data_IF_343314223763
#
_entry.id   IF_343314223763
#
_cell.length_a   1.000
_cell.length_b   1.000
_cell.length_c   1.000
_cell.angle_alpha   90.00
_cell.angle_beta   90.00
_cell.angle_gamma   90.00
#
_symmetry.space_group_name_H-M   'P 1'
#
loop_
_entity.id
_entity.type
_entity.pdbx_description
1 polymer ?
#
# COMPACT_ATOMS: atom_id res chain seq x y z
N UNK A 1 -23.43 2.57 -16.45
CA UNK A 1 -22.55 3.17 -16.15
C UNK A 1 -22.68 2.46 -14.88
N UNK A 2 -21.04 1.27 -15.09
CA UNK A 2 -20.40 0.68 -13.67
C UNK A 2 -19.45 1.98 -13.54
N UNK A 3 -19.76 2.20 -11.89
CA UNK A 3 -19.25 2.88 -11.56
C UNK A 3 -17.27 2.47 -11.36
N UNK A 4 -16.39 3.41 -11.96
CA UNK A 4 -14.76 3.18 -12.29
C UNK A 4 -14.43 2.38 -10.20
N UNK A 5 -15.20 2.58 -9.39
CA UNK A 5 -15.16 1.82 -8.19
C UNK A 5 -14.17 0.73 -7.39
N UNK A 6 -14.70 -0.41 -8.68
CA UNK A 6 -13.76 -1.22 -8.43
C UNK A 6 -12.53 -1.39 -8.53
N UNK A 7 -11.92 -0.32 -9.34
CA UNK A 7 -10.31 -0.48 -9.66
C UNK A 7 -9.51 0.16 -8.04
N UNK A 8 -10.27 0.89 -7.48
CA UNK A 8 -9.22 1.16 -6.27
C UNK A 8 -10.09 0.18 -4.95
N UNK A 9 -10.95 -0.44 -4.90
CA UNK A 9 -11.34 -1.41 -3.92
C UNK A 9 -10.48 -3.29 -3.81
N UNK A 10 -9.86 -3.02 -4.77
CA UNK A 10 -9.14 -5.03 -4.65
C UNK A 10 -8.02 -4.69 -3.83
N UNK A 11 -7.43 -3.80 -3.67
CA UNK A 11 -6.05 -3.03 -3.43
C UNK A 11 -6.10 -3.40 -1.48
N UNK A 12 -7.38 -3.14 -1.27
CA UNK A 12 -7.37 -2.89 0.26
C UNK A 12 -8.10 -3.52 1.24
N UNK A 13 -8.26 -4.96 0.82
CA UNK A 13 -9.02 -5.93 1.18
C UNK A 13 -8.40 -7.15 2.30
N UNK A 14 -6.86 -7.29 2.03
CA UNK A 14 -6.18 -8.19 2.68
C UNK A 14 -5.20 -7.67 3.54
N UNK A 15 -5.64 -7.54 5.45
CA UNK A 15 -5.58 -7.74 6.43
C UNK A 15 -6.08 -8.38 7.33
N UNK A 16 -5.60 -9.62 7.49
CA UNK A 16 -6.58 -10.35 8.51
C UNK A 16 -5.03 -11.25 9.02
N UNK A 17 -5.13 -11.44 10.66
CA UNK A 17 -4.14 -11.67 11.10
C UNK A 17 -3.84 -13.04 11.21
N UNK A 18 -2.49 -13.14 11.24
CA UNK A 18 -1.93 -15.13 11.48
C UNK A 18 -1.07 -14.77 12.94
N UNK A 19 -1.50 -15.41 13.72
CA UNK A 19 -0.50 -15.79 14.45
C UNK A 19 0.90 -16.70 14.47
N UNK A 20 2.10 -15.91 15.13
CA UNK A 20 2.99 -17.28 14.22
C UNK A 20 3.95 -17.09 15.50
N UNK A 21 4.20 -18.21 16.39
CA UNK A 21 5.22 -18.82 17.48
C UNK A 21 6.63 -18.17 17.19
N UNK A 22 6.77 -17.28 18.22
CA UNK A 22 8.52 -16.82 18.55
C UNK A 22 9.34 -17.80 19.00
N UNK A 23 10.08 -17.53 17.46
CA UNK A 23 11.66 -18.70 18.27
C UNK A 23 12.56 -17.74 17.72
N UNK A 24 13.32 -17.30 19.13
CA UNK A 24 14.05 -16.14 19.13
C UNK A 24 14.73 -16.07 20.77
N UNK A 25 16.22 -16.33 20.31
CA UNK A 25 17.22 -16.24 21.57
C UNK A 25 17.77 -17.12 22.39
N UNK A 26 18.81 -17.58 21.79
CA UNK A 26 19.68 -18.74 22.94
C UNK A 26 20.45 -17.93 23.86
N UNK A 27 20.03 -17.83 24.59
CA UNK A 27 20.62 -17.48 25.95
C UNK A 27 19.38 -18.80 27.02
N UNK A 28 20.12 -19.32 27.96
CA UNK A 28 19.22 -20.35 28.78
C UNK A 28 18.68 -19.27 30.06
N UNK A 29 17.50 -19.08 29.75
CA UNK A 29 16.51 -18.12 30.10
C UNK A 29 16.36 -19.43 30.99
N UNK A 30 15.78 -19.55 32.73
CA UNK A 30 15.89 -20.09 33.35
C UNK A 30 14.27 -20.65 33.25
N UNK A 31 13.70 -21.88 33.75
CA UNK A 31 11.79 -22.36 33.48
C UNK A 31 11.42 -21.70 34.92
N UNK A 32 10.23 -20.64 34.34
CA UNK A 32 10.07 -19.79 35.43
C UNK A 32 9.18 -20.84 36.87
N UNK A 33 9.84 -20.03 38.01
CA UNK A 33 9.12 -20.77 39.25
C UNK A 33 8.06 -20.67 39.32
N UNK A 34 7.08 -21.78 40.52
CA UNK A 34 5.69 -21.58 40.53
C UNK A 34 5.13 -20.49 40.90
N UNK A 35 5.92 -19.86 41.75
CA UNK A 35 5.36 -18.03 42.41
C UNK A 35 5.67 -17.25 40.85
N UNK A 36 6.30 -17.46 39.86
CA UNK A 36 6.83 -16.55 38.63
C UNK A 36 5.37 -17.25 37.76
N UNK A 37 5.27 -18.30 37.70
CA UNK A 37 3.65 -18.92 37.09
C UNK A 37 2.66 -18.32 37.28
N UNK A 38 2.42 -18.69 38.71
CA UNK A 38 1.61 -17.59 39.13
C UNK A 38 1.46 -16.10 39.13
N UNK A 39 2.46 -14.99 39.29
CA UNK A 39 2.42 -13.82 38.72
C UNK A 39 2.17 -13.29 37.28
N UNK A 40 2.67 -14.93 36.47
CA UNK A 40 2.23 -14.57 34.86
C UNK A 40 0.59 -15.11 34.77
N UNK A 41 0.43 -16.34 34.85
CA UNK A 41 -1.07 -16.54 34.73
C UNK A 41 -2.18 -16.01 35.49
N UNK A 42 -2.04 -15.12 36.46
CA UNK A 42 -2.23 -14.19 37.42
C UNK A 42 -2.74 -12.54 37.00
N UNK A 43 -1.42 -11.86 37.50
CA UNK A 43 -1.27 -10.31 37.22
C UNK A 43 -1.08 -10.26 35.69
N UNK A 44 -0.13 -10.74 35.30
CA UNK A 44 0.27 -9.79 33.70
C UNK A 44 -1.11 -10.26 32.97
N UNK A 45 -1.68 -11.63 33.09
CA UNK A 45 -3.17 -11.84 32.27
C UNK A 45 -4.28 -11.11 32.30
N UNK A 46 -3.93 -10.49 33.25
CA UNK A 46 -5.15 -9.88 33.82
C UNK A 46 -5.07 -8.33 33.03
N UNK A 47 -3.72 -7.81 32.53
CA UNK A 47 -4.17 -7.16 31.99
C UNK A 47 -3.99 -7.13 30.66
N UNK A 48 -3.52 -8.72 30.33
CA UNK A 48 -3.64 -8.65 28.47
C UNK A 48 -5.34 -8.76 28.06
N UNK A 49 -6.25 -9.16 29.36
CA UNK A 49 -7.45 -9.24 29.05
C UNK A 49 -8.07 -8.13 29.40
N UNK A 50 -7.44 -7.12 29.90
CA UNK A 50 -7.73 -5.82 29.97
C UNK A 50 -8.26 -4.77 28.69
N UNK A 51 -6.78 -5.32 28.12
CA UNK A 51 -6.07 -4.75 26.60
C UNK A 51 -7.30 -5.73 25.78
N UNK A 52 -7.17 -6.60 25.36
CA UNK A 52 -8.55 -7.66 24.86
C UNK A 52 -9.77 -7.15 24.75
N UNK A 53 -10.45 -6.74 26.04
CA UNK A 53 -11.51 -6.16 26.53
C UNK A 53 -11.95 -4.75 25.52
N UNK A 54 -11.12 -3.60 25.75
CA UNK A 54 -10.86 -2.38 25.27
C UNK A 54 -10.87 -2.94 23.63
N UNK A 55 -10.12 -3.56 23.18
CA UNK A 55 -9.85 -3.80 21.68
C UNK A 55 -11.33 -4.37 20.92
N UNK A 56 -11.89 -5.07 22.07
CA UNK A 56 -13.19 -5.69 21.22
C UNK A 56 -14.28 -4.52 21.67
N UNK A 57 -14.27 -3.57 22.74
CA UNK A 57 -15.53 -2.61 23.01
C UNK A 57 -15.39 -1.94 21.95
N UNK A 58 -14.11 -0.66 21.89
CA UNK A 58 -14.03 -0.20 20.77
C UNK A 58 -13.60 -0.35 19.40
N UNK A 59 -14.60 -0.69 18.17
CA UNK A 59 -14.32 -0.78 17.11
C UNK A 59 -13.28 0.39 16.24
N UNK A 60 -12.61 0.17 15.26
CA UNK A 60 -11.56 1.32 15.04
C UNK A 60 -11.62 2.70 14.86
N UNK A 61 -13.04 2.74 13.98
CA UNK A 61 -13.63 4.13 13.29
C UNK A 61 -14.35 5.09 15.10
N UNK A 62 -14.51 4.05 15.97
CA UNK A 62 -14.96 4.93 17.23
C UNK A 62 -13.88 5.39 18.27
N UNK A 63 -12.66 4.50 18.22
CA UNK A 63 -11.38 4.72 19.09
C UNK A 63 -11.25 6.30 18.98
N UNK A 64 -10.86 6.80 20.29
CA UNK A 64 -11.04 8.41 20.38
C UNK A 64 -9.05 8.31 21.12
N UNK A 65 -8.80 9.61 21.21
CA UNK A 65 -7.42 9.90 21.92
C UNK A 65 -7.34 9.34 23.12
N UNK A 66 -8.35 9.37 24.03
CA UNK A 66 -8.65 8.89 25.41
C UNK A 66 -8.65 7.24 25.62
N UNK A 67 -9.25 7.08 24.58
CA UNK A 67 -9.47 5.35 24.42
C UNK A 67 -7.98 4.88 23.85
N UNK A 68 -7.43 5.28 23.26
CA UNK A 68 -5.76 5.06 22.44
C UNK A 68 -4.89 5.27 23.63
N UNK A 69 -5.28 6.28 24.26
CA UNK A 69 -4.24 6.62 25.37
C UNK A 69 -4.44 5.11 26.36
N UNK A 70 -6.10 4.71 26.66
CA UNK A 70 -6.06 3.84 27.49
C UNK A 70 -5.54 2.33 27.21
N UNK A 71 -5.74 2.31 25.67
CA UNK A 71 -5.20 1.03 25.62
C UNK A 71 -3.17 1.04 25.63
N UNK A 72 -3.05 1.98 25.04
CA UNK A 72 -2.00 1.84 25.01
C UNK A 72 -0.78 2.24 26.71
N UNK A 73 -1.80 2.80 27.35
CA UNK A 73 -1.64 2.16 29.08
C UNK A 73 -1.84 0.88 29.29
N UNK A 74 -2.80 0.12 28.78
CA UNK A 74 -2.58 -1.51 29.01
C UNK A 74 -1.10 -1.94 28.56
N UNK A 75 -1.06 -1.42 27.71
CA UNK A 75 -0.21 -2.27 26.99
C UNK A 75 1.10 -2.24 27.65
N UNK A 76 1.31 -1.15 28.12
CA UNK A 76 2.81 -0.34 28.92
C UNK A 76 2.28 -1.16 29.97
N UNK A 77 1.56 -1.76 30.85
CA UNK A 77 1.20 -2.98 32.21
C UNK A 77 1.63 -3.95 31.70
N UNK A 78 1.08 -4.21 30.61
CA UNK A 78 1.20 -5.93 29.50
C UNK A 78 2.82 -6.19 29.95
N UNK A 79 3.17 -5.36 29.45
CA UNK A 79 4.96 -5.28 28.82
C UNK A 79 5.84 -5.52 29.89
N UNK A 80 5.42 -4.26 30.95
CA UNK A 80 5.89 -3.85 32.21
C UNK A 80 6.28 -5.57 33.34
N UNK A 81 4.60 -5.77 33.19
CA UNK A 81 4.49 -6.58 34.19
C UNK A 81 5.51 -8.35 33.62
N UNK A 82 5.78 -7.92 32.43
CA UNK A 82 6.38 -9.59 32.01
C UNK A 82 8.04 -9.10 32.26
N UNK A 83 8.30 -7.56 32.00
CA UNK A 83 9.57 -7.76 32.28
C UNK A 83 10.31 -7.65 33.78
N UNK A 84 9.28 -7.58 34.68
CA UNK A 84 9.59 -7.75 35.78
C UNK A 84 10.10 -9.30 36.23
N UNK A 85 9.73 -10.13 35.58
CA UNK A 85 9.76 -11.38 35.53
C UNK A 85 10.99 -12.44 34.31
N UNK A 86 12.06 -12.42 35.30
CA UNK A 86 12.99 -13.30 34.34
C UNK A 86 13.56 -14.62 34.13
N UNK A 87 12.37 -15.12 33.56
CA UNK A 87 12.36 -16.29 33.43
C UNK A 87 11.77 -16.30 32.03
N UNK A 88 11.89 -17.19 31.12
CA UNK A 88 11.91 -17.34 29.40
C UNK A 88 10.58 -17.40 29.00
N UNK A 89 9.31 -17.76 29.63
CA UNK A 89 8.49 -17.34 29.41
C UNK A 89 7.66 -16.22 29.43
N UNK A 90 8.29 -15.67 30.43
CA UNK A 90 7.96 -14.21 30.65
C UNK A 90 8.23 -13.28 29.52
N UNK A 91 9.97 -13.48 29.39
CA UNK A 91 10.96 -12.90 28.34
C UNK A 91 10.33 -12.86 26.77
N UNK A 92 9.66 -14.11 26.57
CA UNK A 92 8.76 -13.90 25.14
C UNK A 92 7.76 -13.71 25.23
N UNK A 93 6.82 -13.12 26.36
CA UNK A 93 5.47 -12.79 26.51
C UNK A 93 5.63 -11.45 26.33
N UNK A 94 6.57 -11.03 27.25
CA UNK A 94 7.39 -9.43 26.99
C UNK A 94 7.49 -9.24 25.14
N UNK A 95 8.24 -9.83 24.44
CA UNK A 95 8.74 -9.42 23.41
C UNK A 95 7.70 -9.61 22.47
N UNK A 96 6.27 -10.74 22.84
CA UNK A 96 5.46 -10.70 21.88
C UNK A 96 4.17 -9.29 21.89
N UNK A 97 4.14 -9.18 23.38
CA UNK A 97 2.95 -8.00 23.57
C UNK A 97 4.09 -6.76 23.21
N UNK A 98 4.64 -6.34 23.12
CA UNK A 98 5.84 -5.04 22.74
C UNK A 98 5.20 -4.99 21.30
N UNK A 99 5.59 -6.01 21.14
CA UNK A 99 5.31 -6.28 19.31
C UNK A 99 3.84 -5.81 18.90
N UNK A 100 2.73 -6.16 19.73
CA UNK A 100 1.30 -6.46 19.06
C UNK A 100 0.71 -4.74 19.66
N UNK A 101 1.48 -4.36 20.80
CA UNK A 101 0.79 -3.17 21.81
C UNK A 101 1.71 -1.95 20.65
N UNK A 102 2.81 -2.31 19.97
CA UNK A 102 3.19 -1.08 18.82
C UNK A 102 2.39 -1.63 17.62
N UNK A 103 2.10 -2.56 16.49
CA UNK A 103 1.12 -1.98 15.79
C UNK A 103 -0.16 -1.66 16.39
N UNK A 104 -1.13 -2.36 17.59
CA UNK A 104 -2.18 -2.05 18.22
C UNK A 104 -2.05 -0.54 17.98
N UNK A 105 -0.92 0.37 18.97
CA UNK A 105 -0.81 1.64 18.76
C UNK A 105 -0.86 2.73 17.74
N UNK A 106 -0.36 2.08 16.78
CA UNK A 106 0.54 2.69 15.48
C UNK A 106 -1.21 2.81 14.87
N UNK A 107 -1.61 1.88 14.88
CA UNK A 107 -3.45 1.49 14.32
C UNK A 107 -4.39 2.64 14.68
N UNK A 108 -4.04 2.27 16.10
CA UNK A 108 -5.03 3.50 17.26
C UNK A 108 -4.88 4.99 16.66
N UNK A 109 -3.83 5.36 16.91
CA UNK A 109 -3.27 6.77 16.48
C UNK A 109 -3.62 6.88 14.51
N UNK A 110 -3.76 6.33 13.89
CA UNK A 110 -3.81 6.04 12.84
C UNK A 110 -2.75 6.58 11.92
N UNK A 111 -1.63 5.81 12.37
CA UNK A 111 -0.27 6.27 11.85
C UNK A 111 0.19 5.80 9.87
N UNK A 112 -0.67 4.66 10.66
CA UNK A 112 -1.04 3.62 8.98
C UNK A 112 -1.21 4.44 8.31
N UNK A 113 -2.03 5.39 8.26
CA UNK A 113 -2.93 6.31 6.97
C UNK A 113 -2.10 7.85 6.76
N UNK A 114 -1.58 8.00 8.09
CA UNK A 114 -0.24 8.96 7.69
C UNK A 114 0.84 8.94 6.96
N UNK A 115 1.62 8.05 7.50
CA UNK A 115 2.97 7.69 6.69
C UNK A 115 2.97 7.61 5.81
N UNK A 116 2.23 7.11 4.95
CA UNK A 116 2.07 7.03 3.25
C UNK A 116 2.01 8.23 2.37
N UNK A 117 1.09 9.39 3.56
CA UNK A 117 1.30 10.98 3.01
C UNK A 117 2.88 11.58 3.40
N UNK A 118 3.09 11.17 4.47
CA UNK A 118 4.39 12.10 4.33
C UNK A 118 5.95 11.43 3.38
N UNK A 119 5.68 9.84 3.24
CA UNK A 119 6.74 9.53 2.34
C UNK A 119 6.44 10.04 0.46
N UNK A 120 4.75 10.15 0.24
CA UNK A 120 4.73 10.92 -0.73
C UNK A 120 5.23 12.69 -0.87
N UNK A 121 5.40 12.88 0.24
CA UNK A 121 6.02 14.05 0.26
C UNK A 121 7.91 14.27 0.28
N UNK A 122 7.98 13.33 1.35
CA UNK A 122 9.43 12.74 1.02
C UNK A 122 9.82 12.49 -0.57
N UNK A 123 9.17 11.74 -1.09
CA UNK A 123 9.34 10.91 -2.54
C UNK A 123 9.69 11.87 -3.48
N UNK A 124 8.88 13.02 -3.63
CA UNK A 124 8.21 13.69 -4.75
C UNK A 124 9.19 15.11 -3.84
N UNK A 125 9.74 15.48 -3.23
CA UNK A 125 11.14 16.44 -2.73
C UNK A 125 9.97 17.77 -2.35
N UNK A 126 8.40 17.49 -2.43
CA UNK A 126 7.93 18.86 -2.31
C UNK A 126 7.67 19.35 -1.23
N UNK A 127 9.04 19.70 -0.70
CA UNK A 127 9.13 20.60 0.65
C UNK A 127 10.53 20.93 0.44
N UNK A 128 11.34 22.10 0.92
CA UNK A 128 11.96 22.25 1.38
C UNK A 128 12.86 21.40 2.34
N UNK A 129 12.19 21.40 3.09
CA UNK A 129 12.91 20.76 4.71
C UNK A 129 13.21 18.78 4.25
N UNK A 130 12.53 18.83 2.96
CA UNK A 130 12.72 16.95 2.82
C UNK A 130 13.86 16.77 1.51
N UNK A 131 14.68 17.61 1.67
CA UNK A 131 16.11 17.55 1.02
C UNK A 131 17.58 17.95 1.51
N UNK A 132 16.77 18.22 2.76
CA UNK A 132 17.46 18.19 3.74
C UNK A 132 18.33 17.05 4.64
N UNK A 133 17.37 16.44 4.65
CA UNK A 133 17.14 14.24 5.68
C UNK A 133 16.93 13.62 4.71
N UNK A 134 17.91 12.53 4.72
CA UNK A 134 17.64 11.54 3.90
C UNK A 134 17.05 10.28 4.85
N UNK A 135 15.46 10.52 4.74
CA UNK A 135 14.70 10.08 5.11
C UNK A 135 14.45 8.44 4.81
N UNK A 136 15.05 8.24 3.41
CA UNK A 136 14.86 6.98 2.91
C UNK A 136 16.55 5.94 2.76
N UNK A 137 17.31 6.36 3.81
CA UNK A 137 18.38 5.67 3.68
C UNK A 137 18.48 4.43 4.09
N UNK A 138 19.25 4.02 3.33
CA UNK A 138 19.11 1.78 3.55
C UNK A 138 20.18 1.92 5.02
N UNK A 139 20.99 2.91 5.14
CA UNK A 139 21.96 3.03 6.48
C UNK A 139 20.83 3.30 7.73
N UNK A 140 20.84 2.24 8.67
CA UNK A 140 20.35 2.85 9.60
C UNK A 140 20.38 3.91 10.57
N UNK A 141 21.79 3.57 10.73
CA UNK A 141 22.02 5.17 11.47
C UNK A 141 21.60 6.72 11.08
N UNK A 142 21.92 6.64 9.44
CA UNK A 142 21.76 7.78 8.91
C UNK A 142 20.82 8.15 8.53
N UNK A 143 19.53 6.96 8.97
CA UNK A 143 18.13 7.55 8.77
C UNK A 143 17.61 7.32 9.87
N UNK A 144 18.21 7.06 11.30
CA UNK A 144 17.91 7.87 12.67
C UNK A 144 17.90 9.27 12.35
N UNK A 145 19.45 9.55 12.17
CA UNK A 145 20.04 10.69 12.16
C UNK A 145 18.74 11.58 11.58
N UNK A 146 18.53 11.56 10.67
CA UNK A 146 17.13 11.85 9.65
C UNK A 146 16.02 12.36 10.40
N UNK A 147 15.44 11.29 10.89
CA UNK A 147 14.42 11.63 11.77
C UNK A 147 14.88 11.92 13.30
N UNK A 148 15.14 12.08 13.68
CA UNK A 148 15.48 12.62 14.89
C UNK A 148 15.56 14.54 14.55
N UNK A 149 16.60 14.97 13.62
CA UNK A 149 17.06 16.08 13.44
C UNK A 149 16.06 16.93 12.60
N UNK A 150 15.34 15.93 11.80
CA UNK A 150 14.65 16.38 10.70
C UNK A 150 12.85 15.97 11.38
N UNK A 151 12.87 16.34 12.84
CA UNK A 151 11.28 16.15 13.40
C UNK A 151 10.20 16.99 12.76
N UNK A 152 11.06 18.66 12.92
CA UNK A 152 10.26 19.78 12.45
C UNK A 152 9.05 19.84 10.96
N UNK A 153 10.09 18.90 10.07
CA UNK A 153 9.69 18.74 8.78
C UNK A 153 8.90 17.25 8.47
N UNK A 154 8.76 16.58 9.70
CA UNK A 154 8.14 15.32 9.52
C UNK A 154 6.92 15.57 10.31
N UNK A 155 6.67 16.37 11.33
CA UNK A 155 5.65 17.09 11.89
C UNK A 155 5.01 18.04 11.08
N UNK A 156 5.56 19.18 10.51
CA UNK A 156 5.12 19.81 9.63
C UNK A 156 4.16 19.37 8.05
N UNK A 157 5.27 18.05 7.52
CA UNK A 157 4.40 17.89 6.69
C UNK A 157 3.17 17.20 6.89
N UNK A 158 3.01 16.39 8.38
CA UNK A 158 1.88 15.19 8.75
C UNK A 158 0.54 16.83 8.80
N UNK A 159 0.72 17.43 9.23
CA UNK A 159 0.07 19.08 9.55
C UNK A 159 -0.72 19.64 7.94
N UNK A 160 -0.02 19.51 6.95
CA UNK A 160 -0.32 19.76 5.78
C UNK A 160 -0.75 19.34 5.06
N UNK A 161 -0.55 17.67 5.44
CA UNK A 161 -1.18 16.46 4.52
C UNK A 161 -2.48 16.20 5.02
N UNK A 162 -3.07 17.05 6.28
CA UNK A 162 -4.07 16.24 6.86
C UNK A 162 -3.99 15.25 7.38
N UNK A 163 -3.36 14.80 8.38
CA UNK A 163 -2.91 13.50 9.32
C UNK A 163 -4.19 13.90 10.10
N UNK A 164 -5.34 12.58 10.30
CA UNK A 164 -5.86 12.95 11.17
C UNK A 164 -5.06 13.41 12.64
N UNK A 165 -6.43 14.10 13.52
CA UNK A 165 -5.97 14.33 14.75
C UNK A 165 -5.12 13.82 15.83
N UNK A 166 -5.51 12.30 15.75
CA UNK A 166 -5.00 11.56 16.75
C UNK A 166 -3.49 10.67 16.26
N UNK A 167 -2.94 11.13 14.45
CA UNK A 167 -1.92 10.85 14.50
C UNK A 167 -1.14 12.10 14.54
N UNK A 168 -1.06 13.34 14.79
CA UNK A 168 -0.42 14.79 15.16
C UNK A 168 -0.68 14.19 16.71
N UNK A 169 -1.29 14.30 17.55
CA UNK A 169 -1.46 13.78 18.62
C UNK A 169 -0.05 12.60 19.18
N UNK A 170 -0.50 11.49 18.27
CA UNK A 170 0.98 10.64 18.35
C UNK A 170 2.41 11.02 18.02
N UNK A 171 3.00 11.73 16.75
CA UNK A 171 4.04 12.45 17.02
C UNK A 171 4.71 13.51 17.48
N UNK A 172 3.65 14.33 18.57
CA UNK A 172 3.69 15.37 19.43
C UNK A 172 4.47 14.52 20.75
N UNK A 173 3.29 13.56 21.21
CA UNK A 173 3.55 12.93 22.73
C UNK A 173 4.71 11.37 22.63
N UNK A 174 4.62 10.85 21.52
CA UNK A 174 5.49 9.77 21.21
C UNK A 174 6.24 9.68 20.13
N UNK A 175 7.10 10.53 20.14
CA UNK A 175 8.00 10.92 18.95
C UNK A 175 9.43 9.90 18.31
N UNK A 176 9.88 9.98 20.20
CA UNK A 176 10.85 9.09 20.18
C UNK A 176 10.62 6.83 19.90
N UNK A 177 9.29 6.84 20.10
CA UNK A 177 8.85 5.61 19.50
C UNK A 177 8.49 5.68 18.53
N UNK A 178 8.17 6.71 17.65
CA UNK A 178 7.82 6.64 16.20
C UNK A 178 9.73 6.75 15.45
N UNK A 179 10.40 7.26 15.95
CA UNK A 179 12.18 7.20 15.12
C UNK A 179 12.36 6.12 15.25
N UNK A 180 12.27 5.64 16.63
CA UNK A 180 12.90 3.67 17.02
C UNK A 180 12.22 2.54 15.77
N UNK A 181 11.06 3.08 15.75
CA UNK A 181 9.87 1.73 14.79
C UNK A 181 10.76 2.37 13.28
N UNK A 182 10.60 3.41 13.08
CA UNK A 182 11.16 4.01 11.24
C UNK A 182 12.67 3.64 11.43
N UNK A 183 13.67 3.22 12.55
CA UNK A 183 15.01 3.20 12.23
C UNK A 183 15.93 2.49 13.24
N UNK A 184 15.25 1.84 13.71
CA UNK A 184 15.78 0.71 14.54
C UNK A 184 15.06 -0.79 14.03
N UNK A 185 16.12 -1.83 13.27
CA UNK A 185 15.50 -2.76 12.53
C UNK A 185 15.41 -4.29 13.55
N UNK A 186 14.59 -4.89 13.97
CA UNK A 186 14.37 -5.43 14.62
C UNK A 186 15.16 -7.04 14.85
N UNK A 187 16.12 -7.88 15.67
CA UNK A 187 16.34 -9.07 15.53
C UNK A 187 15.46 -9.77 15.17
N UNK A 188 14.53 -9.55 14.11
CA UNK A 188 13.94 -10.85 13.91
C UNK A 188 14.55 -11.13 12.44
N UNK A 189 14.14 -12.55 12.54
CA UNK A 189 14.10 -13.48 11.04
C UNK A 189 13.58 -13.38 10.03
N UNK A 190 12.02 -12.77 10.79
CA UNK A 190 10.55 -12.56 9.77
C UNK A 190 10.41 -11.27 9.10
N UNK A 191 10.51 -11.05 8.34
CA UNK A 191 9.79 -9.75 7.76
C UNK A 191 8.12 -9.47 8.20
N UNK A 192 8.32 -9.28 9.01
CA UNK A 192 6.87 -8.71 9.55
C UNK A 192 6.60 -7.87 10.72
N UNK A 193 7.54 -7.49 11.14
CA UNK A 193 7.62 -6.45 12.32
C UNK A 193 7.15 -5.41 11.86
N UNK A 194 6.37 -4.27 12.77
CA UNK A 194 5.96 -3.17 12.29
C UNK A 194 6.82 -2.26 11.73
N UNK A 195 8.16 -2.18 11.87
CA UNK A 195 9.27 -1.43 11.08
C UNK A 195 9.16 -1.77 10.01
N UNK A 196 9.19 -3.46 9.29
CA UNK A 196 9.31 -3.62 7.99
C UNK A 196 8.31 -3.71 7.19
N UNK A 197 6.80 -3.48 7.84
CA UNK A 197 5.85 -3.03 7.06
C UNK A 197 5.98 -1.22 6.82
N UNK A 198 6.21 -0.65 7.85
CA UNK A 198 6.28 0.94 7.48
C UNK A 198 7.59 1.27 6.85
N UNK A 199 8.75 0.94 6.87
CA UNK A 199 9.67 0.56 5.94
C UNK A 199 9.21 0.57 4.16
N UNK A 200 8.58 -0.93 4.06
CA UNK A 200 8.04 -1.24 2.74
C UNK A 200 7.46 -0.05 1.90
N UNK A 201 6.24 0.55 3.09
CA UNK A 201 5.43 1.61 2.77
C UNK A 201 6.10 2.55 2.04
N UNK A 202 7.49 2.40 1.88
CA UNK A 202 8.77 3.99 1.08
C UNK A 202 8.32 3.69 -0.46
N UNK A 203 7.88 2.16 -0.71
CA UNK A 203 7.65 1.96 -2.49
C UNK A 203 6.09 2.45 -2.65
N UNK A 204 5.59 2.47 -1.94
CA UNK A 204 3.99 3.31 -2.30
C UNK A 204 4.24 4.46 -2.96
N UNK A 205 4.43 5.79 -2.77
CA UNK A 205 4.72 6.61 -4.23
C UNK A 205 5.13 6.61 -5.58
N UNK A 206 5.91 5.32 -5.58
CA UNK A 206 6.40 4.29 -6.63
C UNK A 206 5.35 4.40 -7.57
N UNK A 207 4.52 3.26 -6.89
CA UNK A 207 3.24 2.79 -7.25
C UNK A 207 2.19 3.66 -7.32
N UNK A 208 1.72 4.94 -6.76
CA UNK A 208 1.18 6.21 -6.78
C UNK A 208 1.86 6.72 -8.09
N UNK A 209 2.75 7.12 -8.21
CA UNK A 209 3.36 7.92 -9.61
C UNK A 209 2.89 6.79 -11.25
N UNK A 210 3.10 5.40 -11.17
CA UNK A 210 2.50 4.58 -12.32
C UNK A 210 1.40 4.63 -12.07
N UNK A 211 0.35 4.54 -11.13
CA UNK A 211 -1.09 5.25 -11.11
C UNK A 211 -1.96 6.72 -12.14
N UNK A 212 -1.04 7.63 -11.34
CA UNK A 212 -1.15 8.95 -11.84
C UNK A 212 -0.93 9.01 -13.24
N UNK A 213 0.10 8.35 -13.81
CA UNK A 213 0.54 8.57 -15.16
C UNK A 213 -0.83 7.75 -16.01
N UNK A 214 -1.65 6.83 -15.42
CA UNK A 214 -2.77 6.04 -16.47
C UNK A 214 -3.91 6.97 -16.39
N UNK A 215 -4.13 7.37 -14.76
CA UNK A 215 -5.31 8.33 -14.65
C UNK A 215 -4.89 9.70 -15.37
N UNK A 216 -3.89 10.10 -15.54
CA UNK A 216 -3.60 11.48 -16.22
C UNK A 216 -3.50 11.36 -17.80
N UNK A 217 -3.60 10.08 -18.35
CA UNK A 217 -4.12 9.96 -19.51
C UNK A 217 -5.42 9.76 -20.16
N UNK A 218 -6.09 8.78 -18.91
CA UNK A 218 -7.12 9.05 -19.24
C UNK A 218 -8.50 10.09 -18.95
N UNK A 219 -8.30 11.11 -18.04
CA UNK A 219 -8.74 12.08 -18.20
C UNK A 219 -8.26 13.00 -19.15
N UNK A 220 -7.19 13.17 -19.97
CA UNK A 220 -6.74 13.80 -21.35
C UNK A 220 -8.10 13.27 -22.15
N UNK A 221 -8.14 12.18 -22.61
CA UNK A 221 -8.89 11.66 -23.39
C UNK A 221 -10.16 11.74 -23.40
N UNK A 222 -10.95 11.78 -22.14
CA UNK A 222 -12.26 12.15 -21.48
C UNK A 222 -12.32 13.58 -22.29
N UNK A 223 -11.46 14.02 -21.36
CA UNK A 223 -11.71 15.85 -22.03
C UNK A 223 -11.67 16.30 -24.09
N UNK A 224 -10.36 15.43 -24.47
CA UNK A 224 -10.31 15.38 -25.78
C UNK A 224 -10.14 13.88 -26.65
N UNK A 225 -11.44 13.30 -26.82
CA UNK A 225 -11.53 12.31 -28.01
C UNK A 225 -10.45 12.47 -28.80
N UNK A 226 -10.39 13.43 -29.55
CA UNK A 226 -9.82 13.30 -30.80
C UNK A 226 -8.50 13.59 -30.49
N UNK A 227 -7.71 13.49 -29.69
CA UNK A 227 -6.19 13.72 -29.46
C UNK A 227 -5.53 12.25 -30.06
N UNK A 228 -4.79 12.50 -31.51
CA UNK A 228 -4.29 11.20 -32.09
C UNK A 228 -3.56 10.25 -31.01
N UNK A 229 -2.78 10.51 -30.15
CA UNK A 229 -1.97 9.45 -29.38
C UNK A 229 -2.36 9.85 -28.30
N UNK A 230 -2.82 8.76 -27.33
CA UNK A 230 -2.91 8.21 -25.73
C UNK A 230 -1.50 8.55 -25.28
N UNK A 231 -1.13 9.24 -25.53
CA UNK A 231 0.35 9.40 -24.57
C UNK A 231 0.61 8.63 -23.41
N UNK A 232 0.63 7.65 -23.25
CA UNK A 232 1.00 6.93 -21.68
C UNK A 232 2.29 7.53 -21.66
N UNK A 233 3.13 8.49 -20.26
CA UNK A 233 4.00 8.38 -20.24
C UNK A 233 4.52 6.88 -19.65
N UNK A 234 4.27 6.11 -20.86
CA UNK A 234 5.04 4.44 -19.90
C UNK A 234 6.66 4.59 -19.72
N UNK A 235 7.09 5.09 -18.30
CA UNK A 235 8.13 5.19 -17.77
C UNK A 235 8.25 3.70 -17.75
N UNK A 236 9.26 2.52 -18.09
CA UNK A 236 10.18 1.32 -18.19
C UNK A 236 10.36 1.60 -16.67
N UNK A 237 11.09 2.71 -16.58
CA UNK A 237 12.21 3.27 -15.61
C UNK A 237 11.43 3.50 -13.84
N UNK A 238 9.61 3.52 -13.93
CA UNK A 238 9.30 3.54 -12.60
C UNK A 238 8.97 1.98 -12.51
N UNK A 239 8.71 1.25 -13.40
CA UNK A 239 8.77 -0.25 -12.98
C UNK A 239 10.36 -0.73 -12.64
N UNK A 240 11.47 -0.28 -13.00
CA UNK A 240 12.42 -0.94 -12.62
C UNK A 240 12.43 -0.56 -11.01
N UNK A 241 12.26 0.84 -11.32
CA UNK A 241 12.08 1.60 -9.34
C UNK A 241 11.44 0.94 -8.63
N UNK A 242 10.30 0.38 -9.08
CA UNK A 242 9.27 -0.03 -8.28
C UNK A 242 9.94 -1.36 -7.56
N UNK A 243 10.51 -2.13 -9.12
CA UNK A 243 10.49 -3.31 -8.97
C UNK A 243 12.01 -4.06 -7.80
N UNK A 244 12.94 -2.77 -7.86
CA UNK A 244 14.19 -2.10 -6.91
C UNK A 244 13.94 -2.26 -5.78
N UNK A 245 12.78 -1.60 -4.99
CA UNK A 245 12.34 -0.74 -4.40
C UNK A 245 11.61 -1.77 -3.51
N UNK A 246 11.05 -2.89 -4.34
CA UNK A 246 9.85 -4.33 -3.73
C UNK A 246 10.95 -5.28 -3.14
N UNK A 247 11.85 -5.32 -3.82
CA UNK A 247 13.24 -6.19 -3.80
C UNK A 247 13.97 -5.95 -2.64
N UNK A 248 14.07 -4.64 -2.38
CA UNK A 248 15.24 -4.22 -1.18
C UNK A 248 14.39 -4.19 0.22
N UNK A 249 12.98 -4.53 0.25
CA UNK A 249 11.96 -4.82 1.10
C UNK A 249 12.19 -5.68 1.65
N UNK A 250 12.37 -6.68 2.63
CA UNK A 250 12.42 -7.75 3.03
C UNK A 250 10.96 -8.66 3.19
N UNK A 251 10.05 -7.49 3.49
CA UNK A 251 8.31 -7.59 3.88
C UNK A 251 7.68 -8.22 2.45
N UNK A 252 7.97 -7.59 1.50
CA UNK A 252 7.93 -8.17 0.06
C UNK A 252 8.30 -9.03 -0.72
N UNK A 253 9.78 -9.79 -0.10
CA UNK A 253 10.55 -10.88 -0.90
C UNK A 253 10.14 -11.61 0.37
N UNK A 254 9.70 -11.66 1.48
CA UNK A 254 8.81 -13.27 2.82
C UNK A 254 8.03 -13.12 3.17
N UNK A 255 7.05 -12.10 3.00
CA UNK A 255 5.88 -11.59 4.04
C UNK A 255 4.80 -11.62 3.03
N UNK A 256 5.24 -10.75 2.22
CA UNK A 256 3.75 -10.09 1.05
C UNK A 256 4.25 -10.25 -0.46
N UNK A 257 4.66 -11.58 -0.85
CA UNK A 257 5.33 -11.97 -1.91
C UNK A 257 4.33 -12.20 -2.92
N UNK A 258 3.21 -12.53 -2.62
CA UNK A 258 1.97 -12.19 -3.37
C UNK A 258 1.56 -10.72 -3.90
N UNK A 259 1.72 -9.93 -3.53
CA UNK A 259 1.52 -8.63 -3.53
C UNK A 259 2.90 -8.12 -4.35
N UNK A 260 3.84 -8.70 -4.45
CA UNK A 260 5.60 -8.09 -5.04
C UNK A 260 5.17 -9.28 -6.55
N UNK A 261 4.40 -10.52 -6.27
CA UNK A 261 4.28 -11.17 -7.95
C UNK A 261 3.42 -9.94 -8.47
N UNK A 262 2.10 -9.79 -7.92
CA UNK A 262 1.27 -8.60 -8.26
C UNK A 262 1.47 -7.37 -9.14
N UNK A 263 2.54 -6.97 -8.29
CA UNK A 263 3.07 -5.57 -8.68
C UNK A 263 3.78 -6.04 -9.95
N UNK A 264 4.31 -6.78 -9.54
CA UNK A 264 5.24 -7.07 -11.09
C UNK A 264 4.76 -7.84 -12.43
N UNK A 265 3.61 -8.54 -12.46
CA UNK A 265 2.42 -8.77 -13.28
C UNK A 265 2.13 -7.37 -13.84
N UNK A 266 1.88 -6.45 -12.84
CA UNK A 266 1.26 -5.31 -13.00
C UNK A 266 1.38 -4.37 -13.63
N UNK A 267 3.22 -4.60 -13.81
CA UNK A 267 4.03 -3.68 -14.25
C UNK A 267 4.30 -4.60 -16.05
N UNK A 268 4.44 -6.01 -15.94
CA UNK A 268 4.49 -6.56 -17.17
C UNK A 268 3.14 -6.24 -18.03
N UNK A 269 2.31 -6.15 -17.96
CA UNK A 269 0.55 -5.44 -18.40
C UNK A 269 0.80 -4.05 -18.50
N UNK A 270 1.36 -3.20 -17.98
CA UNK A 270 1.29 -1.88 -18.39
C UNK A 270 1.75 -1.45 -20.26
N UNK A 271 2.46 -2.38 -20.54
CA UNK A 271 2.39 -3.10 -22.65
C UNK A 271 1.30 -2.53 -22.82
N UNK A 272 0.16 -3.00 -22.20
CA UNK A 272 -1.04 -3.09 -22.53
C UNK A 272 -2.41 -1.59 -22.61
N UNK A 273 -1.86 -1.12 -21.57
CA UNK A 273 -1.88 0.49 -21.50
C UNK A 273 -2.74 1.44 -22.79
N UNK A 274 -1.53 1.57 -24.03
CA UNK A 274 -1.81 2.21 -24.67
C UNK A 274 -2.81 1.70 -25.83
N UNK A 275 -2.92 0.28 -25.46
CA UNK A 275 -3.73 -0.96 -26.30
C UNK A 275 -5.51 0.22 -25.69
N UNK A 276 -5.13 -0.34 -24.31
CA UNK A 276 -6.54 -0.20 -23.76
C UNK A 276 -7.41 1.39 -23.58
N UNK A 277 -6.27 2.60 -24.02
CA UNK A 277 -6.52 3.37 -23.97
C UNK A 277 -7.15 4.12 -25.39
N UNK A 278 -6.42 3.45 -25.84
CA UNK A 278 -6.69 3.98 -27.67
C UNK A 278 -8.69 2.83 -27.70
N UNK A 279 -8.73 1.60 -27.61
CA UNK A 279 -9.87 0.97 -27.38
C UNK A 279 -10.95 1.72 -26.74
N UNK A 280 -10.39 2.70 -25.86
CA UNK A 280 -11.16 3.41 -24.68
C UNK A 280 -11.77 4.45 -26.02
N UNK A 281 -10.57 5.41 -26.32
CA UNK A 281 -10.83 6.33 -27.09
C UNK A 281 -11.46 6.30 -28.01
N UNK A 282 -11.64 4.99 -29.01
CA UNK A 282 -12.69 4.23 -30.33
C UNK A 282 -13.27 4.46 -29.52
N UNK A 283 -14.13 4.22 -28.66
CA UNK A 283 -15.30 3.83 -27.51
C UNK A 283 -16.35 5.26 -27.63
N UNK A 284 -15.47 6.57 -27.08
CA UNK A 284 -16.06 7.76 -26.68
C UNK A 284 -15.60 8.48 -28.25
N UNK A 285 -15.14 8.30 -28.75
CA UNK A 285 -14.47 9.17 -30.66
C UNK A 285 -15.97 8.77 -31.17
N UNK A 286 -16.49 10.34 -31.35
CA UNK A 286 -17.66 10.45 -32.72
C UNK A 286 -17.64 9.61 -33.43
N UNK A 287 -16.04 9.60 -34.57
CA UNK A 287 -15.76 9.09 -35.72
C UNK A 287 -15.60 7.60 -36.02
N UNK A 288 -16.14 6.71 -34.43
CA UNK A 288 -16.01 5.23 -34.44
C UNK A 288 -17.36 5.35 -35.17
N UNK A 289 -18.24 6.29 -35.58
CA UNK A 289 -19.67 5.22 -36.49
C UNK A 289 -19.36 5.74 -37.87
N UNK A 290 -18.62 6.70 -38.42
CA UNK A 290 -18.37 6.79 -39.62
C UNK A 290 -17.55 5.48 -40.46
N UNK A 291 -16.96 4.70 -39.55
CA UNK A 291 -16.02 3.22 -40.16
C UNK A 291 -16.89 2.58 -41.11
N UNK A 292 -16.66 1.97 -41.99
CA UNK A 292 -18.02 1.48 -43.04
C UNK A 292 -17.84 -0.26 -42.29
N UNK A 293 -17.54 -0.67 -41.12
CA UNK A 293 -17.48 -2.03 -40.53
C UNK A 293 -18.59 -1.71 -39.53
N UNK A 294 -18.73 -0.73 -39.14
CA UNK A 294 -19.61 -0.39 -37.73
C UNK A 294 -20.85 0.22 -38.21
N UNK A 295 -20.76 0.85 -39.56
CA UNK A 295 -22.21 1.01 -40.46
C UNK A 295 -22.17 0.03 -40.58
N UNK A 296 -21.89 -0.98 -41.65
CA UNK A 296 -22.06 -2.71 -42.02
C UNK A 296 -22.82 -3.29 -40.61
N UNK A 297 -22.06 -3.72 -39.42
CA UNK A 297 -23.03 -4.03 -38.55
C UNK A 297 -23.80 -3.40 -37.60
N UNK A 298 -24.14 -2.00 -37.96
CA UNK A 298 -25.40 -1.51 -37.57
C UNK A 298 -26.72 -1.76 -38.32
N UNK A 299 -25.89 -1.89 -39.78
CA UNK A 299 -27.22 -2.24 -40.98
C UNK A 299 -27.80 -4.12 -40.77
N UNK A 300 -26.87 -4.90 -40.15
CA UNK A 300 -26.96 -6.29 -39.89
C UNK A 300 -28.74 -6.31 -39.53
N UNK A 301 -29.97 -6.70 -39.72
CA UNK A 301 -31.12 -7.36 -39.44
C UNK A 301 -31.49 -8.48 -38.25
N UNK A 302 -30.17 -9.09 -38.50
CA UNK A 302 -30.05 -10.40 -37.45
C UNK A 302 -29.99 -10.24 -36.39
N UNK A 303 -28.86 -9.05 -36.17
CA UNK A 303 -28.17 -9.02 -34.71
C UNK A 303 -29.44 -8.45 -33.54
N UNK A 304 -29.96 -9.54 -32.79
CA UNK A 304 -30.30 -8.98 -31.46
C UNK A 304 -29.11 -8.49 -30.58
N UNK A 305 -27.89 -8.15 -31.01
CA UNK A 305 -26.50 -8.08 -30.18
C UNK A 305 -26.76 -6.52 -29.91
N UNK A 306 -26.32 -6.46 -28.38
CA UNK A 306 -26.16 -4.44 -27.89
C UNK A 306 -25.21 -3.93 -28.75
N UNK A 307 -25.85 -2.34 -29.09
CA UNK A 307 -25.39 -1.50 -29.56
C UNK A 307 -23.92 -0.79 -29.54
N UNK A 308 -22.73 -2.59 -29.17
CA UNK A 308 -21.57 -1.62 -29.02
C UNK A 308 -20.89 -3.65 -29.73
N UNK A 309 -21.60 -4.46 -30.51
CA UNK A 309 -21.02 -5.49 -30.86
C UNK A 309 -19.64 -5.71 -31.49
N UNK A 310 -19.57 -4.44 -32.33
CA UNK A 310 -18.72 -3.93 -32.92
C UNK A 310 -17.17 -4.01 -32.28
N UNK A 311 -17.51 -3.80 -30.90
CA UNK A 311 -15.79 -3.67 -29.78
C UNK A 311 -15.71 -5.09 -30.07
N UNK A 312 -15.79 -6.08 -30.05
CA UNK A 312 -16.08 -8.03 -30.43
C UNK A 312 -15.28 -7.97 -31.46
N UNK A 313 -15.47 -7.19 -32.45
CA UNK A 313 -15.27 -7.28 -33.81
C UNK A 313 -13.90 -7.18 -34.25
N UNK A 314 -12.81 -8.10 -33.71
CA UNK A 314 -11.32 -7.87 -34.28
C UNK A 314 -10.71 -6.64 -35.63
N UNK A 315 -11.23 -7.43 -36.41
CA UNK A 315 -11.00 -6.47 -37.93
C UNK A 315 -11.74 -5.15 -38.08
N UNK A 316 -12.66 -4.95 -37.09
CA UNK A 316 -13.47 -3.64 -37.49
C UNK A 316 -12.30 -2.77 -36.10
N UNK A 317 -12.00 -3.51 -34.93
CA UNK A 317 -11.33 -2.73 -34.37
C UNK A 317 -10.41 -2.65 -34.38
N UNK A 318 -9.17 -3.14 -35.43
CA UNK A 318 -7.75 -3.14 -36.31
C UNK A 318 -7.74 -1.67 -37.19
N UNK A 319 -8.95 -1.52 -37.39
CA UNK A 319 -9.11 -0.67 -38.73
C UNK A 319 -9.27 0.77 -37.40
N UNK A 320 -10.51 0.89 -36.77
CA UNK A 320 -11.28 1.71 -36.01
C UNK A 320 -9.63 2.41 -35.20
N UNK A 321 -9.13 1.41 -34.47
CA UNK A 321 -7.88 2.01 -33.99
C UNK A 321 -6.49 2.11 -34.72
N UNK A 322 -6.43 1.90 -35.89
CA UNK A 322 -5.01 2.16 -36.61
C UNK A 322 -6.11 3.81 -37.20
N UNK A 323 -7.00 4.27 -37.41
CA UNK A 323 -7.45 5.25 -38.08
C UNK A 323 -7.17 6.18 -36.99
N UNK A 324 -7.98 5.87 -35.59
CA UNK A 324 -8.53 6.96 -34.45
C UNK A 324 -7.39 7.21 -33.85
N UNK A 325 -6.21 6.23 -33.26
CA UNK A 325 -4.86 6.39 -32.34
C UNK A 325 -3.60 6.19 -33.65
N UNK A 326 -3.45 5.86 -34.39
CA UNK A 326 -2.22 5.59 -35.48
C UNK A 326 -1.87 4.82 -35.85
N UNK A 327 -1.24 4.74 -36.79
CA UNK A 327 -0.38 3.01 -36.98
C UNK A 327 -0.02 2.67 -36.35
N UNK A 328 0.92 2.89 -35.32
CA UNK A 328 2.09 2.75 -34.44
C UNK A 328 1.07 1.45 -33.24
N UNK A 329 0.18 1.45 -33.36
CA UNK A 329 -1.08 0.78 -32.24
C UNK A 329 -1.11 -0.23 -32.92
N UNK A 330 -0.65 -0.71 -33.83
CA UNK A 330 -1.10 -1.65 -35.19
C UNK A 330 0.11 -2.88 -34.59
N UNK A 331 1.20 -2.05 -34.49
CA UNK A 331 2.57 -3.19 -34.51
C UNK A 331 2.47 -4.25 -33.47
N UNK A 332 1.78 -4.20 -32.75
CA UNK A 332 1.23 -5.31 -31.70
C UNK A 332 -0.25 -5.83 -31.76
N UNK A 333 -0.76 -5.10 -32.41
CA UNK A 333 -2.59 -5.31 -32.26
C UNK A 333 -2.78 -6.70 -31.81
N UNK A 334 -2.67 -7.97 -32.86
CA UNK A 334 -3.05 -9.14 -32.42
C UNK A 334 -2.72 -9.44 -30.80
N UNK A 335 -1.11 -9.30 -30.65
CA UNK A 335 -0.94 -10.12 -29.32
C UNK A 335 -1.69 -8.88 -28.44
N UNK A 336 -1.81 -7.89 -28.78
CA UNK A 336 -2.11 -7.09 -27.38
C UNK A 336 -3.99 -7.19 -27.41
N UNK A 337 -4.74 -7.22 -28.30
CA UNK A 337 -5.70 -7.96 -28.80
C UNK A 337 -6.35 -9.17 -27.91
N UNK A 338 -5.16 -10.08 -27.96
CA UNK A 338 -5.55 -11.78 -27.22
C UNK A 338 -5.41 -11.55 -25.85
N UNK A 339 -4.32 -10.52 -25.42
CA UNK A 339 -3.96 -9.99 -24.10
C UNK A 339 -5.13 -9.46 -23.18
N UNK A 340 -5.64 -8.44 -23.96
CA UNK A 340 -6.90 -7.96 -23.58
C UNK A 340 -8.18 -8.38 -22.86
N UNK A 341 -8.29 -10.15 -23.93
CA UNK A 341 -9.62 -10.38 -23.12
C UNK A 341 -9.29 -11.50 -21.70
N UNK A 342 -8.26 -11.66 -21.55
CA UNK A 342 -7.12 -12.63 -20.17
C UNK A 342 -7.10 -11.45 -19.18
N UNK A 343 -7.21 -9.52 -19.54
CA UNK A 343 -6.45 -8.85 -18.22
C UNK A 343 -7.76 -8.51 -18.27
N UNK A 344 -8.43 -8.68 -16.96
CA UNK A 344 -9.08 -8.24 -15.84
C UNK A 344 -8.79 -6.21 -15.65
N UNK A 345 -8.64 -5.54 -16.82
CA UNK A 345 -8.68 -4.31 -16.89
C UNK A 345 -10.05 -3.63 -16.76
N UNK A 346 -10.98 -4.42 -17.05
CA UNK A 346 -12.72 -3.49 -16.44
C UNK A 346 -13.37 -4.21 -15.49
#
# INVERSE_FOLDING_TARGET
MRKPTLLVCLVMSYFNFVDSKSNLLNSPLRVCTPKEQFVLEGKCLRYVNDLMYLTEEYPPTQITVPIAKNMSSACEKITSCFAEIECDEAQRSKEVYERKCEKIEFNNYKMQECIPKFYETVYNKSRHCTVEFDFFSTDLKTRRDAYINGKSCVVSIANERRCDEKALEYLNSSYDKFVDIMSIKPDEKKCSSLHDEMISKQCQPVLLKLGNGVVGSLDKLIKNANETKPAVENRPDVCDELQNCLQKSCFYTQHNQTNANAYKEGCEKLTLVPFSLCKFQVMISPTSTSYKCVIDSLLNPSSTMPRNSFLEDKECMRTMMGGICGAAILENFDRDWEASKTADLF
#
